data_IF_443758212395
#
_entry.id   IF_443758212395
#
_cell.length_a   1.000
_cell.length_b   1.000
_cell.length_c   1.000
_cell.angle_alpha   90.00
_cell.angle_beta   90.00
_cell.angle_gamma   90.00
#
_symmetry.space_group_name_H-M   'P 1'
#
loop_
_entity.id
_entity.type
_entity.pdbx_description
1 polymer ?
#
# COMPACT_ATOMS: atom_id res chain seq x y z
N UNK A 1 16.47 -12.69 -21.60
CA UNK A 1 17.63 -13.09 -21.75
C UNK A 1 18.32 -12.37 -22.51
N UNK A 2 19.68 -11.71 -21.81
CA UNK A 2 20.48 -10.63 -22.21
C UNK A 2 22.15 -11.30 -22.45
N UNK A 3 22.76 -10.62 -23.18
CA UNK A 3 24.59 -10.38 -23.12
C UNK A 3 24.48 -9.29 -21.71
N UNK A 4 25.50 -10.32 -20.90
CA UNK A 4 25.55 -9.35 -20.06
C UNK A 4 26.98 -7.96 -20.79
N UNK A 5 26.86 -6.94 -20.19
CA UNK A 5 27.45 -5.94 -20.82
C UNK A 5 29.14 -6.24 -21.02
N UNK A 6 29.82 -6.16 -20.29
CA UNK A 6 31.20 -7.01 -21.12
C UNK A 6 31.44 -8.32 -21.56
N UNK A 7 30.48 -9.01 -21.76
CA UNK A 7 29.97 -10.24 -22.86
C UNK A 7 30.08 -9.55 -24.12
N UNK A 8 28.91 -8.63 -24.30
CA UNK A 8 28.52 -8.08 -25.18
C UNK A 8 29.89 -6.94 -25.80
N UNK A 9 30.51 -6.24 -24.88
CA UNK A 9 31.75 -5.38 -25.14
C UNK A 9 32.78 -6.72 -25.97
N UNK A 10 33.33 -7.52 -25.48
CA UNK A 10 34.54 -8.86 -25.81
C UNK A 10 33.80 -8.75 -27.00
N UNK A 11 32.63 -9.54 -27.45
CA UNK A 11 32.26 -9.77 -28.62
C UNK A 11 32.21 -8.69 -29.64
N UNK A 12 31.79 -7.39 -29.32
CA UNK A 12 31.90 -6.06 -30.18
C UNK A 12 33.34 -5.87 -30.91
N UNK A 13 34.50 -6.23 -29.94
CA UNK A 13 35.61 -5.91 -29.64
C UNK A 13 36.39 -7.18 -30.91
N UNK A 14 36.17 -8.16 -30.60
CA UNK A 14 36.44 -9.89 -31.20
C UNK A 14 36.12 -9.11 -32.64
N UNK A 15 34.91 -8.90 -32.86
CA UNK A 15 34.05 -8.86 -34.49
C UNK A 15 35.03 -7.71 -35.16
N UNK A 16 35.45 -6.35 -34.43
CA UNK A 16 36.16 -5.36 -35.29
C UNK A 16 37.57 -5.56 -35.19
N UNK A 17 37.57 -6.24 -34.54
CA UNK A 17 39.85 -7.22 -34.60
C UNK A 17 39.61 -7.81 -35.92
N UNK A 18 38.14 -8.65 -35.69
CA UNK A 18 38.22 -9.68 -36.93
C UNK A 18 38.15 -9.11 -38.54
N UNK A 19 37.19 -8.11 -38.37
CA UNK A 19 37.19 -7.05 -39.74
C UNK A 19 38.47 -6.56 -40.18
N UNK A 20 39.01 -5.86 -39.02
CA UNK A 20 40.49 -5.19 -39.19
C UNK A 20 41.40 -6.15 -39.70
N UNK A 21 41.79 -7.40 -39.24
CA UNK A 21 42.20 -8.40 -39.17
C UNK A 21 42.14 -8.74 -41.22
N UNK A 22 40.98 -9.36 -41.41
CA UNK A 22 40.59 -9.28 -42.66
C UNK A 22 41.21 -8.27 -44.02
N UNK A 23 41.04 -7.35 -42.99
CA UNK A 23 41.43 -6.39 -44.06
C UNK A 23 43.09 -6.49 -44.30
N UNK A 24 43.80 -6.38 -43.01
CA UNK A 24 45.14 -6.09 -43.24
C UNK A 24 46.04 -7.86 -43.51
N UNK A 25 44.91 -8.97 -43.80
CA UNK A 25 45.80 -10.14 -44.21
C UNK A 25 46.31 -10.84 -42.63
N UNK A 26 46.22 -10.16 -42.02
CA UNK A 26 46.83 -10.73 -40.56
C UNK A 26 46.20 -12.17 -40.02
N UNK A 27 46.80 -13.46 -40.72
CA UNK A 27 46.36 -14.80 -40.38
C UNK A 27 45.78 -15.34 -38.78
N UNK A 28 47.31 -14.89 -38.22
CA UNK A 28 46.93 -15.73 -36.43
C UNK A 28 45.87 -14.75 -35.60
N UNK A 29 45.63 -13.34 -36.11
CA UNK A 29 44.27 -12.44 -35.48
C UNK A 29 43.24 -13.16 -35.81
N UNK A 30 42.92 -13.30 -37.39
CA UNK A 30 41.76 -13.74 -37.92
C UNK A 30 41.41 -15.34 -37.12
N UNK A 31 42.14 -16.22 -37.27
CA UNK A 31 41.95 -17.35 -36.12
C UNK A 31 41.60 -17.03 -34.47
N UNK A 32 42.20 -16.43 -34.23
CA UNK A 32 41.90 -16.46 -32.60
C UNK A 32 40.76 -15.39 -32.70
N UNK A 33 40.26 -14.44 -33.21
CA UNK A 33 39.17 -13.67 -33.42
C UNK A 33 37.45 -14.75 -33.50
N UNK A 34 37.22 -15.23 -34.74
CA UNK A 34 36.84 -16.62 -35.27
C UNK A 34 36.74 -17.40 -34.11
N UNK A 35 37.46 -18.27 -33.50
CA UNK A 35 37.39 -18.82 -32.74
C UNK A 35 37.04 -18.49 -31.11
N UNK A 36 37.65 -17.32 -30.80
CA UNK A 36 36.74 -16.55 -29.50
C UNK A 36 35.11 -16.47 -30.16
N UNK A 37 34.68 -15.88 -30.96
CA UNK A 37 33.25 -15.22 -31.67
C UNK A 37 32.89 -16.81 -31.76
N UNK A 38 33.02 -17.62 -32.01
CA UNK A 38 32.33 -19.49 -32.65
C UNK A 38 32.14 -19.85 -31.40
N UNK A 39 33.37 -19.48 -30.32
CA UNK A 39 32.77 -20.47 -28.65
C UNK A 39 32.21 -19.42 -28.57
N UNK A 40 31.78 -18.09 -28.17
CA UNK A 40 30.66 -17.51 -27.41
C UNK A 40 29.08 -17.83 -28.28
N UNK A 41 29.16 -18.01 -28.91
CA UNK A 41 28.35 -18.14 -30.25
C UNK A 41 27.61 -19.91 -29.87
N UNK A 42 28.72 -20.47 -29.63
CA UNK A 42 28.02 -21.94 -29.36
C UNK A 42 27.93 -21.90 -27.76
N UNK A 43 28.69 -21.70 -27.25
CA UNK A 43 28.61 -21.03 -25.60
C UNK A 43 27.21 -20.87 -25.28
N UNK A 44 26.67 -19.53 -25.50
CA UNK A 44 25.44 -19.09 -25.90
C UNK A 44 24.00 -19.62 -25.81
N UNK A 45 24.07 -20.77 -26.99
CA UNK A 45 23.41 -21.98 -27.51
C UNK A 45 23.27 -22.51 -26.10
N UNK A 46 24.41 -23.07 -25.87
CA UNK A 46 24.26 -24.05 -24.83
C UNK A 46 23.54 -23.70 -23.68
N UNK A 47 23.97 -22.76 -23.18
CA UNK A 47 24.26 -21.70 -22.07
C UNK A 47 22.63 -21.58 -22.05
N UNK A 48 21.60 -21.12 -22.74
CA UNK A 48 20.48 -20.30 -23.28
C UNK A 48 19.86 -21.44 -22.59
N UNK A 49 20.05 -22.62 -23.14
CA UNK A 49 18.81 -23.97 -22.67
C UNK A 49 18.64 -24.16 -21.08
N UNK A 50 19.71 -24.08 -20.89
CA UNK A 50 19.63 -24.18 -19.14
C UNK A 50 19.43 -23.16 -18.42
N UNK A 51 19.52 -21.84 -18.45
CA UNK A 51 18.90 -20.55 -17.98
C UNK A 51 17.22 -20.53 -18.90
N UNK A 52 16.81 -20.93 -19.14
CA UNK A 52 15.40 -20.94 -19.92
C UNK A 52 14.44 -21.60 -18.82
N UNK A 53 15.50 -23.00 -17.98
CA UNK A 53 14.94 -23.60 -17.28
C UNK A 53 14.34 -23.66 -15.90
N UNK A 54 15.01 -22.02 -15.45
CA UNK A 54 14.87 -21.53 -14.31
C UNK A 54 13.65 -21.00 -14.71
N UNK A 55 13.07 -20.47 -13.54
CA UNK A 55 11.59 -19.90 -13.34
C UNK A 55 11.56 -18.59 -12.03
N UNK A 56 10.88 -17.94 -12.48
CA UNK A 56 10.16 -17.29 -11.01
C UNK A 56 9.54 -17.52 -9.91
N UNK A 57 9.31 -19.04 -9.62
CA UNK A 57 8.72 -19.80 -9.23
C UNK A 57 9.36 -20.80 -8.07
N UNK A 58 10.93 -20.56 -8.85
CA UNK A 58 12.20 -21.38 -8.13
C UNK A 58 12.34 -20.86 -6.83
N UNK A 59 12.11 -19.27 -6.90
CA UNK A 59 12.31 -18.66 -5.48
C UNK A 59 11.74 -18.08 -4.84
N UNK A 60 11.30 -18.18 -3.92
CA UNK A 60 10.82 -17.54 -2.26
C UNK A 60 11.30 -16.40 -2.08
N UNK A 61 10.33 -16.03 -2.26
CA UNK A 61 11.37 -13.88 -1.08
C UNK A 61 10.17 -13.69 -0.19
N UNK A 62 10.46 -13.49 0.85
CA UNK A 62 9.57 -12.61 1.96
C UNK A 62 10.67 -11.19 2.23
N UNK A 63 9.73 -10.08 1.98
CA UNK A 63 9.69 -8.52 1.95
C UNK A 63 9.66 -8.51 3.96
N UNK A 64 10.46 -7.55 4.46
CA UNK A 64 9.45 -7.10 6.10
C UNK A 64 10.01 -5.61 6.23
N UNK A 65 9.31 -4.66 7.07
CA UNK A 65 9.27 -3.47 7.28
C UNK A 65 9.63 -2.93 8.56
N UNK A 66 9.76 -2.22 9.15
CA UNK A 66 9.69 -2.27 10.65
C UNK A 66 10.69 -1.08 10.75
N UNK A 67 10.22 0.06 11.62
CA UNK A 67 8.87 0.26 11.90
C UNK A 67 7.77 0.22 10.53
N UNK A 68 6.72 0.42 10.26
CA UNK A 68 5.93 0.51 9.35
C UNK A 68 4.04 0.27 10.15
N UNK A 69 3.68 1.47 10.36
CA UNK A 69 4.17 2.71 9.86
C UNK A 69 5.18 3.52 10.67
N UNK A 70 6.04 4.57 9.65
CA UNK A 70 7.31 5.25 10.31
C UNK A 70 6.50 6.77 10.51
N UNK A 71 7.30 7.20 10.95
CA UNK A 71 7.45 9.08 11.12
C UNK A 71 7.93 9.14 9.68
N UNK A 72 8.06 10.53 8.92
CA UNK A 72 9.06 11.63 8.13
C UNK A 72 10.34 11.43 8.87
N UNK A 73 11.36 11.44 7.61
CA UNK A 73 12.46 11.45 8.47
C UNK A 73 13.18 10.59 9.45
N UNK A 74 12.52 9.45 9.51
CA UNK A 74 12.70 8.35 10.17
C UNK A 74 12.92 7.24 9.72
N UNK A 75 14.34 6.62 10.28
CA UNK A 75 14.82 5.53 9.41
C UNK A 75 14.01 4.17 9.65
N UNK A 76 13.95 3.37 8.76
CA UNK A 76 13.28 2.05 8.39
C UNK A 76 14.04 0.82 7.81
N UNK A 77 13.86 0.07 8.92
CA UNK A 77 15.26 -1.19 8.79
C UNK A 77 13.67 -1.92 7.71
N UNK A 78 14.49 -2.63 6.29
CA UNK A 78 14.07 -3.30 5.67
C UNK A 78 14.96 -4.40 5.45
N UNK A 79 14.11 -5.76 5.93
CA UNK A 79 14.95 -7.17 5.69
C UNK A 79 13.85 -7.95 4.51
N UNK A 80 15.03 -7.88 3.41
CA UNK A 80 14.57 -8.60 2.49
C UNK A 80 15.48 -10.53 2.83
N UNK A 81 14.41 -11.21 2.17
CA UNK A 81 15.30 -12.67 2.35
C UNK A 81 14.51 -13.48 1.21
N UNK A 82 15.73 -14.22 0.65
CA UNK A 82 15.41 -15.37 -0.24
C UNK A 82 15.70 -16.39 -0.36
N UNK A 83 15.38 -17.32 -1.14
CA UNK A 83 15.64 -18.60 -0.67
C UNK A 83 15.27 -19.71 -2.22
N UNK A 84 16.11 -20.62 -2.39
CA UNK A 84 15.87 -21.04 -4.11
C UNK A 84 14.99 -22.60 -3.21
N UNK A 85 14.72 -23.24 -4.10
CA UNK A 85 13.30 -24.23 -3.73
C UNK A 85 14.49 -25.50 -4.71
N UNK A 86 14.90 -25.86 -5.63
CA UNK A 86 14.77 -26.65 -6.87
C UNK A 86 16.53 -27.03 -6.77
N UNK A 87 17.24 -26.03 -7.06
CA UNK A 87 18.51 -25.86 -7.98
C UNK A 87 19.52 -26.03 -6.46
N UNK A 88 20.70 -26.71 -7.17
CA UNK A 88 21.86 -27.02 -6.68
C UNK A 88 22.74 -25.64 -6.38
N UNK A 89 22.68 -24.93 -7.18
CA UNK A 89 23.67 -23.54 -6.90
C UNK A 89 23.44 -22.44 -8.53
N UNK A 90 23.27 -21.80 -7.50
CA UNK A 90 22.72 -20.54 -9.08
C UNK A 90 23.53 -19.04 -8.63
N UNK A 91 24.46 -18.83 -9.51
CA UNK A 91 25.42 -17.26 -9.72
C UNK A 91 24.26 -16.35 -9.47
N UNK A 92 23.67 -15.37 -8.84
CA UNK A 92 22.46 -14.95 -8.91
C UNK A 92 23.47 -13.24 -8.22
N UNK A 93 22.94 -11.78 -8.87
CA UNK A 93 22.26 -10.76 -8.26
C UNK A 93 21.15 -10.74 -7.89
N UNK A 94 20.84 -9.92 -6.46
CA UNK A 94 19.86 -10.07 -5.87
C UNK A 94 19.65 -8.80 -5.66
N UNK A 95 18.85 -7.72 -5.77
CA UNK A 95 18.39 -6.40 -5.98
C UNK A 95 17.17 -6.08 -5.19
N UNK A 96 16.69 -5.12 -4.12
CA UNK A 96 15.82 -4.59 -3.66
C UNK A 96 15.20 -3.59 -4.27
N UNK A 97 14.19 -2.69 -5.10
CA UNK A 97 14.23 -1.76 -5.34
C UNK A 97 13.51 -0.97 -4.40
N UNK A 98 14.15 0.10 -4.00
CA UNK A 98 14.21 0.71 -3.28
C UNK A 98 12.83 2.27 -3.45
N UNK A 99 12.19 2.15 -4.64
CA UNK A 99 11.29 2.97 -5.14
C UNK A 99 11.88 4.42 -4.85
N UNK A 100 10.83 5.30 -4.49
CA UNK A 100 11.38 6.88 -3.99
C UNK A 100 11.59 6.73 -2.98
N UNK A 101 12.72 5.94 -1.91
CA UNK A 101 13.13 6.00 -0.38
C UNK A 101 14.31 6.15 -0.39
N UNK A 102 15.05 6.99 0.51
CA UNK A 102 16.36 7.23 0.04
C UNK A 102 17.35 6.27 1.04
N UNK A 103 18.02 5.68 0.44
CA UNK A 103 19.10 4.92 1.63
C UNK A 103 20.11 5.00 2.78
N UNK A 104 19.82 4.82 3.67
CA UNK A 104 20.69 5.37 4.52
C UNK A 104 22.00 4.61 4.66
N UNK A 105 21.09 3.46 5.15
CA UNK A 105 22.50 2.51 5.52
C UNK A 105 22.44 0.98 4.92
N UNK A 106 23.37 0.34 5.12
CA UNK A 106 23.30 -1.39 4.63
C UNK A 106 22.98 -1.26 3.06
N UNK A 107 22.87 -2.41 2.41
CA UNK A 107 23.09 -2.73 1.04
C UNK A 107 21.33 -3.32 0.66
N UNK A 108 21.12 -2.41 -0.46
CA UNK A 108 19.78 -3.37 -1.08
C UNK A 108 20.41 -4.54 -2.23
N UNK A 109 21.45 -4.15 -2.55
CA UNK A 109 22.33 -5.54 -3.29
C UNK A 109 23.03 -6.52 -2.92
N UNK A 110 22.72 -7.84 -3.14
CA UNK A 110 23.74 -8.86 -2.59
C UNK A 110 23.94 -9.81 -4.04
N UNK A 111 25.19 -9.83 -4.43
CA UNK A 111 25.91 -10.59 -5.52
C UNK A 111 26.63 -12.03 -4.48
N UNK A 112 26.05 -13.07 -5.24
CA UNK A 112 26.93 -14.52 -4.63
C UNK A 112 26.24 -15.53 -5.35
N UNK A 113 26.56 -16.52 -4.69
CA UNK A 113 25.85 -17.97 -5.13
C UNK A 113 25.17 -18.61 -4.59
N UNK A 114 23.94 -18.54 -4.95
CA UNK A 114 22.67 -19.15 -4.41
C UNK A 114 22.26 -21.05 -4.11
N UNK A 115 21.77 -21.45 -3.18
CA UNK A 115 21.76 -22.70 -3.37
C UNK A 115 20.14 -23.18 -2.64
N UNK A 116 20.41 -24.43 -2.94
CA UNK A 116 19.26 -24.97 -2.55
C UNK A 116 18.94 -25.22 -1.20
N UNK A 117 18.03 -24.64 -0.48
CA UNK A 117 17.95 -24.50 1.56
C UNK A 117 18.74 -23.49 2.20
N UNK A 118 19.68 -22.62 1.55
CA UNK A 118 20.13 -21.61 1.82
C UNK A 118 19.18 -20.19 1.83
N UNK A 119 18.66 -19.87 2.66
CA UNK A 119 18.37 -17.97 2.96
C UNK A 119 19.38 -17.29 3.08
N UNK A 120 18.89 -16.61 2.03
CA UNK A 120 20.28 -15.22 2.31
C UNK A 120 18.66 -14.03 2.73
N UNK A 121 19.65 -13.50 3.74
CA UNK A 121 18.70 -12.22 3.99
C UNK A 121 19.92 -10.87 3.92
N UNK A 122 18.85 -9.94 3.04
CA UNK A 122 19.52 -8.53 2.73
C UNK A 122 18.92 -7.62 3.92
N UNK A 123 19.83 -6.99 4.81
CA UNK A 123 19.53 -5.81 5.16
C UNK A 123 19.75 -4.31 5.18
N UNK A 124 18.54 -3.69 4.99
CA UNK A 124 19.14 -2.11 4.73
C UNK A 124 18.09 -0.95 5.46
N UNK A 125 18.99 0.10 5.03
CA UNK A 125 17.80 1.15 6.10
C UNK A 125 17.43 2.12 5.02
N UNK A 126 16.39 2.43 5.25
CA UNK A 126 15.56 3.35 3.94
C UNK A 126 14.86 4.45 4.74
N UNK A 127 14.81 5.73 4.65
CA UNK A 127 13.83 7.30 5.07
C UNK A 127 13.12 7.53 3.38
N UNK A 128 12.39 7.98 4.10
CA UNK A 128 10.91 9.19 2.74
C UNK A 128 11.31 10.33 3.60
N UNK A 129 11.19 11.38 2.88
CA UNK A 129 10.94 12.61 3.82
C UNK A 129 9.72 13.27 3.69
N UNK A 130 9.03 12.42 3.03
CA UNK A 130 7.34 12.50 2.59
C UNK A 130 6.34 11.88 3.04
N UNK A 131 5.99 12.42 3.79
CA UNK A 131 4.34 11.40 4.30
C UNK A 131 3.55 10.95 3.08
N UNK A 132 3.03 9.51 3.41
CA UNK A 132 1.95 8.66 2.61
C UNK A 132 2.88 7.32 2.29
N UNK A 133 1.89 6.70 1.55
CA UNK A 133 2.26 5.57 1.08
C UNK A 133 3.34 5.44 0.22
N UNK A 134 4.46 4.60 0.37
CA UNK A 134 5.30 4.50 -0.81
C UNK A 134 6.00 2.56 0.04
N UNK A 135 5.92 2.53 -1.91
CA UNK A 135 6.25 1.09 -1.85
C UNK A 135 7.53 0.59 -2.12
N UNK A 136 8.46 -0.85 -1.74
CA UNK A 136 9.63 -1.18 -1.96
C UNK A 136 9.18 -2.61 -2.69
N UNK A 137 10.07 -2.95 -3.47
CA UNK A 137 10.32 -4.09 -4.15
C UNK A 137 9.48 -3.34 -5.87
N UNK A 138 9.38 -4.70 -6.43
CA UNK A 138 9.99 -5.89 -6.35
C UNK A 138 11.32 -6.14 -6.29
N UNK A 139 11.39 -7.31 -5.81
CA UNK A 139 13.00 -7.99 -5.65
C UNK A 139 13.55 -8.04 -7.16
N UNK A 140 14.49 -7.49 -7.71
CA UNK A 140 14.89 -7.46 -9.03
C UNK A 140 15.94 -9.34 -8.90
N UNK A 141 16.31 -10.01 -9.69
CA UNK A 141 16.94 -11.23 -9.42
C UNK A 141 17.28 -11.22 -10.91
N UNK A 142 18.75 -11.17 -11.13
CA UNK A 142 19.54 -11.71 -12.22
C UNK A 142 20.34 -12.79 -11.89
N UNK A 143 20.05 -13.57 -12.43
CA UNK A 143 20.65 -15.00 -12.35
C UNK A 143 21.56 -15.47 -14.06
N UNK A 144 22.69 -15.58 -13.29
CA UNK A 144 23.96 -15.81 -14.44
C UNK A 144 24.34 -16.82 -14.39
N UNK A 145 25.16 -17.10 -16.00
CA UNK A 145 25.63 -18.69 -16.70
C UNK A 145 27.09 -18.61 -15.24
N UNK A 146 27.25 -19.65 -15.30
CA UNK A 146 28.98 -20.49 -14.57
C UNK A 146 29.94 -19.26 -15.45
N UNK A 147 29.86 -18.48 -16.38
CA UNK A 147 30.96 -17.73 -17.16
C UNK A 147 30.72 -16.48 -16.96
N UNK A 148 29.34 -16.29 -16.61
CA UNK A 148 28.79 -14.68 -16.29
C UNK A 148 28.16 -14.08 -17.65
N UNK A 149 28.46 -14.68 -18.95
CA UNK A 149 27.84 -14.69 -20.30
C UNK A 149 26.66 -14.18 -20.67
N UNK A 150 25.82 -14.58 -20.06
CA UNK A 150 24.23 -14.59 -20.05
C UNK A 150 23.48 -14.59 -18.89
N UNK A 151 22.69 -13.39 -18.91
CA UNK A 151 21.91 -12.95 -17.47
C UNK A 151 20.38 -13.00 -17.81
N UNK A 152 19.61 -13.69 -17.40
CA UNK A 152 18.08 -14.06 -17.06
C UNK A 152 17.87 -13.27 -15.79
N UNK A 153 16.90 -12.19 -15.82
CA UNK A 153 16.77 -11.29 -15.16
C UNK A 153 15.27 -11.42 -14.72
N UNK A 154 14.41 -11.31 -13.26
CA UNK A 154 13.29 -11.21 -12.53
C UNK A 154 12.84 -10.55 -12.25
N UNK A 155 11.55 -10.17 -12.02
CA UNK A 155 11.01 -9.58 -10.97
C UNK A 155 9.94 -10.40 -10.14
N UNK A 156 10.17 -10.50 -8.92
CA UNK A 156 9.68 -11.72 -7.95
C UNK A 156 8.93 -10.53 -6.99
N UNK A 157 7.42 -10.88 -7.03
CA UNK A 157 6.82 -9.51 -6.37
C UNK A 157 6.25 -10.27 -5.36
N UNK A 158 7.18 -9.89 -4.10
CA UNK A 158 6.45 -8.81 -3.22
C UNK A 158 6.64 -7.86 -2.92
N UNK A 159 5.68 -6.61 -3.29
CA UNK A 159 5.83 -5.56 -2.94
C UNK A 159 5.94 -5.90 -1.23
N UNK A 160 6.15 -4.31 -1.44
CA UNK A 160 5.62 -3.64 0.18
C UNK A 160 5.09 -2.52 0.78
N UNK A 161 4.22 -2.19 0.96
CA UNK A 161 3.57 -0.50 1.52
C UNK A 161 4.19 -0.42 2.52
N UNK A 162 4.96 0.87 2.93
CA UNK A 162 5.01 1.52 4.03
C UNK A 162 4.08 3.09 4.14
N UNK A 163 3.72 3.11 5.84
CA UNK A 163 3.19 4.42 5.70
C UNK A 163 4.13 5.55 6.27
N UNK A 164 4.40 6.20 5.78
CA UNK A 164 5.23 7.70 6.69
C UNK A 164 4.27 8.53 6.78
N UNK A 165 4.41 8.95 7.82
CA UNK A 165 3.25 9.78 8.84
C UNK A 165 4.09 10.87 9.37
N UNK A 166 3.66 12.46 9.47
CA UNK A 166 4.47 13.56 9.78
C UNK A 166 4.61 13.11 11.84
N UNK A 167 3.52 12.54 11.99
CA UNK A 167 3.17 12.49 13.90
C UNK A 167 3.53 11.40 14.04
N UNK A 168 4.54 11.00 15.07
CA UNK A 168 4.99 9.43 15.89
C UNK A 168 3.52 9.29 16.61
N UNK A 169 2.90 10.17 17.24
CA UNK A 169 1.72 10.23 18.02
C UNK A 169 0.64 8.70 17.77
N UNK A 170 0.61 8.79 16.26
CA UNK A 170 -0.45 7.87 15.24
C UNK A 170 0.14 6.93 15.34
N UNK A 171 1.54 6.10 15.62
CA UNK A 171 2.48 4.95 15.64
C UNK A 171 2.50 4.44 17.13
N UNK A 172 2.27 5.00 17.82
CA UNK A 172 2.52 4.60 19.55
C UNK A 172 0.99 4.23 20.33
N UNK A 173 -0.08 3.61 19.34
CA UNK A 173 -0.68 3.95 19.85
C UNK A 173 -1.31 1.89 20.53
N UNK A 174 -0.73 1.92 21.86
CA UNK A 174 -0.91 0.58 22.41
C UNK A 174 -2.42 -0.21 22.18
N UNK A 175 -2.34 -1.32 21.39
CA UNK A 175 -3.41 -2.17 21.90
C UNK A 175 -3.54 -3.73 22.25
N UNK A 176 -3.81 -4.26 23.26
CA UNK A 176 -3.81 -5.39 23.64
C UNK A 176 -3.59 -6.09 22.77
N UNK A 177 -2.83 -7.38 23.09
CA UNK A 177 -2.26 -8.11 22.39
C UNK A 177 -2.85 -9.42 21.43
N UNK A 178 -3.42 -9.41 20.22
CA UNK A 178 -3.77 -10.38 19.32
C UNK A 178 -2.87 -11.21 18.88
N UNK A 179 -2.85 -12.86 19.26
CA UNK A 179 -1.99 -13.88 18.49
C UNK A 179 -2.13 -14.54 17.58
N UNK A 180 -2.97 -14.03 16.59
CA UNK A 180 -3.71 -14.34 15.42
C UNK A 180 -3.00 -14.02 13.82
N UNK A 181 -2.62 -14.42 13.39
CA UNK A 181 -2.05 -14.41 11.82
C UNK A 181 -2.83 -13.04 11.11
N UNK A 182 -3.97 -12.66 11.26
CA UNK A 182 -4.47 -12.11 10.79
C UNK A 182 -5.20 -11.03 12.48
N UNK A 183 -4.92 -10.10 12.57
CA UNK A 183 -5.40 -9.66 13.83
C UNK A 183 -7.10 -9.77 13.99
N UNK A 184 -7.54 -10.48 14.84
CA UNK A 184 -8.81 -11.10 15.62
C UNK A 184 -9.50 -9.49 15.76
N UNK A 185 -10.89 -9.35 14.83
CA UNK A 185 -11.43 -7.81 15.45
C UNK A 185 -12.31 -7.98 16.65
N UNK A 186 -12.06 -7.12 17.68
CA UNK A 186 -12.50 -6.88 18.92
C UNK A 186 -12.26 -7.61 19.52
N UNK A 187 -10.69 -7.17 20.63
CA UNK A 187 -11.00 -6.65 22.02
C UNK A 187 -12.17 -6.12 23.01
N UNK A 188 -13.10 -6.54 22.54
CA UNK A 188 -14.22 -5.81 24.05
C UNK A 188 -13.05 -6.05 25.53
N UNK A 189 -13.63 -4.50 25.74
CA UNK A 189 -13.03 -4.30 27.14
C UNK A 189 -13.89 -4.55 28.29
N UNK A 190 -14.38 -5.70 28.12
CA UNK A 190 -15.42 -6.62 29.09
C UNK A 190 -15.53 -7.86 28.80
N UNK A 191 -15.07 -9.02 29.21
CA UNK A 191 -14.88 -9.94 28.99
C UNK A 191 -16.12 -10.83 29.22
N UNK A 192 -17.16 -9.61 29.62
CA UNK A 192 -18.71 -10.27 30.24
C UNK A 192 -19.82 -9.61 28.94
N UNK A 193 -19.21 -9.54 27.82
CA UNK A 193 -19.95 -8.66 26.72
C UNK A 193 -19.40 -9.54 25.73
N UNK A 194 -20.54 -10.37 24.94
CA UNK A 194 -20.09 -10.66 23.64
C UNK A 194 -19.36 -9.91 22.62
N UNK A 195 -18.67 -10.21 21.81
CA UNK A 195 -17.45 -9.81 20.96
C UNK A 195 -18.53 -8.97 19.65
N UNK A 196 -19.54 -9.17 19.37
CA UNK A 196 -20.94 -8.52 18.85
C UNK A 196 -21.33 -7.11 19.63
N UNK A 197 -21.62 -6.33 20.67
CA UNK A 197 -22.74 -5.96 21.60
C UNK A 197 -21.80 -4.53 21.83
N UNK A 198 -22.55 -3.69 21.74
CA UNK A 198 -22.60 -2.56 22.95
C UNK A 198 -23.60 -2.15 23.37
N UNK A 199 -23.24 -1.79 24.97
CA UNK A 199 -24.59 -1.67 26.09
C UNK A 199 -25.43 -0.49 25.53
N UNK A 200 -26.25 -0.30 25.80
CA UNK A 200 -27.60 0.96 25.22
C UNK A 200 -28.03 1.72 26.15
N UNK A 201 -29.29 0.81 27.19
CA UNK A 201 -29.95 1.55 28.06
C UNK A 201 -30.32 0.30 28.85
N UNK A 202 -30.65 0.59 30.31
CA UNK A 202 -31.66 0.13 31.03
C UNK A 202 -33.26 0.04 30.91
N UNK A 203 -34.24 -0.70 30.36
CA UNK A 203 -35.74 -0.69 30.60
C UNK A 203 -36.48 -1.19 31.38
N UNK A 204 -36.80 -0.52 32.10
CA UNK A 204 -38.27 -1.40 32.57
C UNK A 204 -38.92 -2.21 32.15
N UNK A 205 -39.42 -3.79 32.27
CA UNK A 205 -39.94 -4.60 31.79
C UNK A 205 -40.99 -4.39 31.12
N UNK A 206 -41.98 -3.28 31.40
CA UNK A 206 -43.22 -2.62 31.27
C UNK A 206 -43.34 -2.29 29.72
N UNK A 207 -42.47 -2.24 29.11
CA UNK A 207 -42.50 -1.97 27.37
C UNK A 207 -41.80 -3.60 26.56
N UNK A 208 -42.77 -3.76 26.28
CA UNK A 208 -42.63 -4.64 25.41
C UNK A 208 -41.49 -4.02 24.26
N UNK A 209 -40.26 -5.02 24.36
CA UNK A 209 -39.57 -4.47 23.51
C UNK A 209 -39.25 -4.74 22.04
N UNK A 210 -39.65 -3.86 21.12
CA UNK A 210 -39.28 -4.31 19.75
C UNK A 210 -38.34 -5.15 19.30
N UNK A 211 -38.50 -6.50 19.11
CA UNK A 211 -37.70 -7.18 18.61
C UNK A 211 -35.93 -6.62 18.78
N UNK A 212 -35.16 -6.57 19.92
CA UNK A 212 -33.75 -6.48 20.22
C UNK A 212 -33.29 -7.52 20.58
N UNK A 213 -32.53 -9.07 20.47
CA UNK A 213 -31.81 -9.68 21.59
C UNK A 213 -32.18 -9.85 23.01
N UNK A 214 -32.70 -10.39 23.95
CA UNK A 214 -32.45 -9.71 25.28
C UNK A 214 -31.71 -11.41 26.03
N UNK A 215 -30.98 -11.29 27.08
CA UNK A 215 -30.42 -11.89 27.11
C UNK A 215 -30.59 -12.02 28.87
N UNK A 216 -31.55 -13.25 29.23
CA UNK A 216 -32.30 -13.45 30.00
C UNK A 216 -31.56 -13.87 31.29
N UNK A 217 -30.83 -14.88 31.49
CA UNK A 217 -29.57 -15.04 31.97
C UNK A 217 -28.66 -14.58 32.49
N UNK A 218 -28.55 -13.02 32.41
CA UNK A 218 -27.38 -12.23 32.76
C UNK A 218 -27.84 -11.09 33.60
N UNK A 219 -28.53 -10.88 33.22
CA UNK A 219 -29.38 -9.32 33.32
C UNK A 219 -30.50 -8.72 34.37
N UNK A 220 -31.32 -10.14 35.04
CA UNK A 220 -32.75 -9.06 35.77
C UNK A 220 -31.96 -8.76 36.64
N UNK A 221 -31.92 -7.52 37.80
CA UNK A 221 -31.91 -7.00 39.01
C UNK A 221 -33.27 -6.98 39.40
N UNK A 222 -33.96 -7.44 40.39
CA UNK A 222 -34.91 -6.66 40.77
C UNK A 222 -34.56 -5.78 42.08
N UNK A 223 -34.45 -4.28 41.93
CA UNK A 223 -35.15 -3.85 42.77
C UNK A 223 -36.12 -3.29 42.69
N UNK A 224 -36.97 -3.44 44.26
CA UNK A 224 -38.31 -3.34 44.24
C UNK A 224 -39.02 -3.38 43.41
N UNK A 225 -39.41 -4.84 43.38
CA UNK A 225 -40.23 -5.71 42.49
C UNK A 225 -40.16 -5.26 40.82
N UNK A 226 -39.39 -4.23 40.24
CA UNK A 226 -39.35 -3.99 38.65
C UNK A 226 -38.26 -4.77 38.14
N UNK A 227 -38.44 -5.59 37.01
CA UNK A 227 -37.15 -5.94 36.20
C UNK A 227 -36.93 -5.17 35.59
N UNK A 228 -35.26 -4.63 35.45
CA UNK A 228 -34.44 -3.65 34.38
C UNK A 228 -33.98 -4.85 33.50
N UNK A 229 -34.46 -4.49 31.87
CA UNK A 229 -33.70 -5.42 31.24
C UNK A 229 -33.11 -4.49 30.53
N UNK A 230 -31.21 -4.91 30.41
CA UNK A 230 -30.25 -4.12 29.31
C UNK A 230 -30.45 -4.54 27.77
N UNK A 231 -30.66 -3.48 27.06
CA UNK A 231 -30.94 -3.61 25.68
C UNK A 231 -29.68 -3.23 25.62
N UNK A 232 -29.13 -4.75 24.41
CA UNK A 232 -28.14 -4.75 23.27
C UNK A 232 -27.70 -4.12 22.15
N UNK A 233 -26.98 -3.46 21.47
CA UNK A 233 -27.24 -2.93 20.05
C UNK A 233 -26.28 -3.76 18.94
N UNK A 234 -25.90 -4.86 18.03
CA UNK A 234 -25.35 -5.61 17.45
C UNK A 234 -24.26 -4.69 16.53
N UNK A 235 -23.05 -4.49 16.88
CA UNK A 235 -22.36 -3.78 15.97
C UNK A 235 -22.58 -3.89 15.11
N UNK A 236 -22.78 -3.01 14.12
CA UNK A 236 -23.04 -3.13 12.95
C UNK A 236 -20.95 -2.97 12.23
N UNK A 237 -20.72 -3.63 12.12
CA UNK A 237 -18.99 -3.87 11.77
C UNK A 237 -19.08 -3.98 10.40
N UNK A 238 -19.32 -2.68 9.34
CA UNK A 238 -19.01 -1.94 8.23
C UNK A 238 -17.53 -2.09 8.28
N UNK A 239 -16.86 -2.69 7.68
CA UNK A 239 -15.26 -2.69 7.28
C UNK A 239 -15.37 -1.28 6.48
N UNK A 240 -14.30 -0.02 6.72
CA UNK A 240 -14.25 0.63 5.84
C UNK A 240 -12.97 0.80 5.22
N UNK A 241 -13.29 1.61 3.80
CA UNK A 241 -12.20 1.68 2.69
C UNK A 241 -12.08 3.32 2.68
N UNK A 242 -11.00 3.86 2.69
CA UNK A 242 -10.66 5.44 2.40
C UNK A 242 -10.03 5.19 1.42
N UNK A 243 -10.83 5.68 -0.02
CA UNK A 243 -10.18 6.23 -1.58
C UNK A 243 -9.33 7.66 -1.55
N UNK A 244 -7.92 7.67 -2.05
CA UNK A 244 -7.55 9.27 -2.15
C UNK A 244 -7.47 9.31 -3.63
N UNK A 245 -8.14 9.91 -4.20
CA UNK A 245 -8.38 10.58 -5.87
C UNK A 245 -7.10 11.24 -6.13
N UNK A 246 -7.57 12.07 -7.32
CA UNK A 246 -6.35 12.52 -8.07
C UNK A 246 -6.42 14.30 -7.26
N UNK A 247 -5.26 14.96 -7.95
CA UNK A 247 -5.08 16.43 -7.32
C UNK A 247 -4.29 16.53 -5.93
N UNK A 248 -3.98 15.78 -5.38
CA UNK A 248 -3.52 15.71 -3.98
C UNK A 248 -1.97 15.89 -4.16
N UNK A 249 -1.48 15.65 -5.29
CA UNK A 249 0.29 15.69 -5.48
C UNK A 249 0.97 16.90 -5.31
N UNK A 250 0.20 17.58 -4.87
CA UNK A 250 0.44 19.14 -4.46
C UNK A 250 1.41 19.53 -3.06
N UNK A 251 2.56 20.22 -3.55
CA UNK A 251 3.04 20.68 -2.29
C UNK A 251 2.55 22.30 -2.07
N UNK A 252 2.01 22.62 -0.89
CA UNK A 252 1.66 23.61 0.05
C UNK A 252 2.95 24.44 0.46
N UNK A 253 3.43 25.78 0.19
CA UNK A 253 4.16 26.18 1.03
C UNK A 253 4.24 25.96 2.57
N UNK A 254 3.54 26.32 3.33
CA UNK A 254 3.47 25.83 4.94
C UNK A 254 2.90 24.42 5.23
N UNK A 255 2.03 23.76 4.55
CA UNK A 255 1.88 22.43 4.99
C UNK A 255 1.93 20.97 4.71
N UNK A 256 3.08 21.65 3.67
CA UNK A 256 3.76 19.88 3.34
C UNK A 256 3.02 19.73 1.56
N UNK A 257 2.97 18.22 1.69
CA UNK A 257 2.09 17.72 0.23
C UNK A 257 0.79 17.66 0.94
N UNK A 258 -0.30 18.12 0.46
CA UNK A 258 -1.78 17.96 0.78
C UNK A 258 -2.06 16.17 0.62
N UNK A 259 -1.43 15.42 0.04
CA UNK A 259 -2.17 13.76 0.32
C UNK A 259 -1.25 13.89 1.57
N UNK A 260 -0.63 14.12 1.79
CA UNK A 260 -0.07 14.14 3.44
C UNK A 260 -0.88 14.61 4.64
N UNK A 261 -1.93 15.46 4.51
CA UNK A 261 -2.86 16.14 5.33
C UNK A 261 -3.89 15.29 5.34
N UNK A 262 -4.27 15.30 4.09
CA UNK A 262 -5.76 13.99 4.30
C UNK A 262 -5.75 12.72 4.23
N UNK A 263 -4.62 12.00 4.70
CA UNK A 263 -4.39 10.52 4.93
C UNK A 263 -4.04 10.82 6.57
N UNK A 264 -3.36 11.81 6.94
CA UNK A 264 -2.95 12.28 8.67
C UNK A 264 -4.73 12.45 9.08
N UNK A 265 -5.48 13.53 8.64
CA UNK A 265 -6.63 13.32 9.20
C UNK A 265 -7.22 12.65 9.00
N UNK A 266 -7.92 12.06 7.83
CA UNK A 266 -8.30 11.25 7.72
C UNK A 266 -8.55 9.69 8.78
N UNK A 267 -6.92 9.30 8.81
CA UNK A 267 -6.76 9.02 9.63
C UNK A 267 -6.96 8.65 11.26
N UNK A 268 -6.85 9.61 11.54
CA UNK A 268 -7.31 10.26 13.29
C UNK A 268 -8.37 10.25 13.54
N UNK A 269 -9.42 10.30 12.40
CA UNK A 269 -10.87 10.48 12.51
C UNK A 269 -11.20 8.64 12.90
N UNK A 270 -10.78 7.59 11.61
CA UNK A 270 -11.13 6.71 11.23
C UNK A 270 -10.23 5.72 12.17
N UNK A 271 -8.84 5.59 12.52
CA UNK A 271 -8.21 5.07 13.61
C UNK A 271 -8.91 4.18 15.04
N UNK A 272 -10.07 5.43 15.54
CA UNK A 272 -10.81 4.87 16.84
C UNK A 272 -11.71 3.83 15.91
N UNK A 273 -11.82 3.75 14.71
CA UNK A 273 -12.91 2.51 14.49
C UNK A 273 -12.36 0.95 14.25
N UNK A 274 -10.90 1.42 14.10
CA UNK A 274 -10.24 -0.09 14.29
C UNK A 274 -9.93 -0.49 15.50
N UNK A 275 -10.72 0.22 16.43
CA UNK A 275 -10.59 -0.49 17.97
C UNK A 275 -11.93 -0.97 18.24
N UNK A 276 -12.89 -0.60 17.62
CA UNK A 276 -14.30 -1.23 17.85
C UNK A 276 -14.27 -2.54 16.87
N UNK A 277 -13.31 -2.61 16.01
CA UNK A 277 -13.23 -3.76 15.43
C UNK A 277 -13.65 -4.01 13.56
N UNK A 278 -13.54 -2.97 12.91
CA UNK A 278 -13.36 -2.19 11.68
C UNK A 278 -12.19 -2.51 10.95
N UNK A 279 -11.76 -3.46 9.34
CA UNK A 279 -11.31 -3.11 8.93
C UNK A 279 -10.65 -2.07 7.78
N UNK A 280 -9.92 -1.42 8.28
CA UNK A 280 -9.33 0.06 7.46
C UNK A 280 -8.56 -0.81 6.00
N UNK A 281 -9.35 -0.06 4.89
CA UNK A 281 -8.62 -0.14 3.36
C UNK A 281 -8.58 0.83 3.11
N UNK A 282 -6.99 1.19 2.94
CA UNK A 282 -6.36 2.21 1.79
C UNK A 282 -6.39 2.16 0.40
N UNK A 283 -6.54 3.21 -0.15
CA UNK A 283 -6.55 2.93 -1.53
C UNK A 283 -6.16 4.37 -2.08
N UNK A 284 -5.00 4.76 -3.23
CA UNK A 284 -4.73 5.37 -4.04
C UNK A 284 -5.00 5.07 -4.95
N UNK A 285 -5.60 6.32 -6.10
CA UNK A 285 -5.55 6.03 -7.61
C UNK A 285 -4.52 6.70 -7.81
N UNK A 286 -3.84 5.55 -9.24
CA UNK A 286 -3.07 6.05 -9.54
C UNK A 286 -3.14 6.34 -11.14
N UNK A 287 -4.05 7.16 -11.90
CA UNK A 287 -4.53 7.35 -13.06
C UNK A 287 -4.93 6.22 -13.62
N UNK A 288 -5.31 6.14 -15.41
CA UNK A 288 -5.88 5.17 -16.04
C UNK A 288 -6.82 4.74 -15.63
N UNK A 289 -7.69 4.79 -14.20
CA UNK A 289 -8.67 3.61 -13.56
C UNK A 289 -8.16 2.53 -12.64
N UNK A 290 -6.85 2.57 -12.58
CA UNK A 290 -6.20 1.68 -11.54
C UNK A 290 -6.11 2.00 -10.20
N UNK A 291 -6.05 1.16 -9.08
CA UNK A 291 -5.75 1.90 -7.87
C UNK A 291 -4.89 0.29 -7.23
N UNK A 292 -3.61 1.00 -6.29
CA UNK A 292 -3.31 0.29 -5.41
C UNK A 292 -3.76 0.35 -3.87
N UNK A 293 -4.01 -0.36 -3.59
CA UNK A 293 -4.75 -1.06 -2.33
C UNK A 293 -3.97 -1.81 -1.23
N UNK A 294 -4.19 -1.19 -0.10
CA UNK A 294 -3.43 -2.03 1.16
C UNK A 294 -4.72 -1.77 1.89
N UNK A 295 -4.28 -2.73 3.00
CA UNK A 295 -5.42 -3.12 4.45
C UNK A 295 -4.15 -2.40 5.48
N UNK A 296 -4.71 -1.88 6.21
CA UNK A 296 -4.61 -1.22 7.74
C UNK A 296 -4.77 -1.96 8.58
N UNK A 297 -4.27 -2.58 9.11
CA UNK A 297 -4.27 -3.56 10.50
C UNK A 297 -3.63 -3.21 11.80
N UNK A 298 -3.43 -3.62 12.78
CA UNK A 298 -2.85 -3.51 14.23
C UNK A 298 -1.89 -5.31 14.36
N UNK A 299 -0.79 -4.79 13.83
CA UNK A 299 0.51 -6.15 15.24
C UNK A 299 0.64 -6.01 16.03
N UNK A 300 1.58 -6.80 16.73
CA UNK A 300 2.16 -7.14 17.80
C UNK A 300 3.24 -5.34 18.45
N UNK A 301 3.21 -4.66 17.41
CA UNK A 301 4.17 -3.35 17.36
C UNK A 301 3.33 -2.53 16.86
N UNK A 302 2.09 -1.98 16.74
CA UNK A 302 0.86 -1.05 16.72
C UNK A 302 0.27 -1.23 15.08
N UNK A 303 0.64 0.05 14.55
CA UNK A 303 -0.61 0.03 13.33
C UNK A 303 0.15 -0.50 12.30
N UNK A 304 -0.12 -1.35 11.05
CA UNK A 304 0.64 -2.07 10.23
C UNK A 304 -0.24 -2.18 8.69
N UNK A 305 0.98 -1.64 7.84
CA UNK A 305 -0.32 -2.20 5.88
C UNK A 305 0.42 -3.54 5.67
N UNK A 306 -0.60 -3.73 4.57
CA UNK A 306 -0.30 -5.08 4.38
C UNK A 306 -1.39 -4.91 3.12
N UNK A 307 -0.48 -5.05 1.90
CA UNK A 307 -0.65 -4.72 0.27
C UNK A 307 -1.86 -5.65 0.38
N UNK A 308 -3.04 -5.20 -0.24
CA UNK A 308 -4.14 -6.52 -0.75
C UNK A 308 -4.06 -6.29 -2.14
N UNK A 309 -4.54 -7.80 -2.49
CA UNK A 309 -4.66 -7.35 -4.15
C UNK A 309 -5.94 -6.92 -4.47
N UNK A 310 -7.27 -7.41 -3.71
CA UNK A 310 -8.47 -6.85 -4.00
C UNK A 310 -9.12 -6.58 -2.57
N UNK A 311 -9.54 -5.26 -2.98
CA UNK A 311 -10.65 -4.54 -2.03
C UNK A 311 -12.26 -5.80 -1.41
N UNK A 312 -12.56 -5.33 -0.56
CA UNK A 312 -13.94 -6.70 -0.10
C UNK A 312 -15.03 -5.62 -1.00
N UNK A 313 -15.93 -7.19 -1.28
CA UNK A 313 -17.20 -6.63 -2.03
C UNK A 313 -18.28 -6.02 -1.28
N UNK A 314 -18.25 -5.76 -0.05
CA UNK A 314 -19.46 -5.15 0.80
C UNK A 314 -18.57 -4.47 2.15
N UNK A 315 -18.11 -3.10 1.50
CA UNK A 315 -17.59 -2.00 2.53
C UNK A 315 -18.34 -0.67 2.46
N UNK A 316 -17.95 0.03 3.37
CA UNK A 316 -18.40 1.55 3.40
C UNK A 316 -17.38 2.64 2.52
N UNK A 317 -17.15 2.94 1.47
CA UNK A 317 -16.14 3.80 0.78
C UNK A 317 -16.16 5.40 1.72
N UNK A 318 -15.15 5.63 1.77
CA UNK A 318 -14.97 7.63 2.02
C UNK A 318 -14.08 7.86 0.65
N UNK A 319 -14.40 8.18 0.06
CA UNK A 319 -13.85 8.46 -1.05
C UNK A 319 -13.36 10.23 -1.26
N UNK A 320 -12.16 10.42 -0.91
CA UNK A 320 -11.35 11.71 -1.09
C UNK A 320 -11.09 11.92 -2.52
N UNK A 321 -11.19 13.59 -3.40
CA UNK A 321 -10.32 13.78 -4.58
C UNK A 321 -11.02 15.50 -4.85
N UNK A 322 -10.67 15.84 -5.75
CA UNK A 322 -10.38 17.17 -6.52
C UNK A 322 -10.64 16.80 -7.60
N UNK A 323 -11.03 15.74 -8.56
CA UNK A 323 -11.49 15.20 -10.04
C UNK A 323 -10.57 15.99 -10.67
N UNK A 324 -9.65 16.21 -10.49
CA UNK A 324 -8.22 16.71 -11.67
C UNK A 324 -8.25 15.52 -12.98
N UNK A 325 -8.26 14.44 -12.58
CA UNK A 325 -8.30 13.65 -14.03
C UNK A 325 -9.55 13.09 -14.86
N UNK A 326 -9.10 13.21 -15.67
CA UNK A 326 -10.81 13.18 -16.33
C UNK A 326 -11.18 11.66 -16.53
N UNK A 327 -10.35 10.42 -16.27
CA UNK A 327 -11.14 9.23 -16.36
C UNK A 327 -11.10 8.75 -15.01
N UNK A 328 -11.21 9.31 -13.87
CA UNK A 328 -11.45 9.45 -12.12
C UNK A 328 -13.33 8.95 -12.25
N UNK A 329 -13.76 10.13 -12.95
CA UNK A 329 -15.45 9.78 -12.81
C UNK A 329 -15.70 8.37 -13.43
N UNK A 330 -15.13 7.96 -14.47
CA UNK A 330 -15.59 6.65 -15.14
C UNK A 330 -14.91 5.31 -14.10
N UNK A 331 -13.59 5.79 -13.76
CA UNK A 331 -13.39 4.56 -12.38
C UNK A 331 -14.00 4.38 -11.06
N UNK A 332 -14.83 5.46 -10.57
CA UNK A 332 -15.49 5.28 -9.36
C UNK A 332 -16.85 4.94 -9.90
N UNK A 333 -17.66 5.11 -11.20
CA UNK A 333 -18.62 4.59 -11.96
C UNK A 333 -18.24 2.88 -11.74
N UNK A 334 -17.41 2.60 -12.52
CA UNK A 334 -17.09 1.26 -12.37
C UNK A 334 -16.87 0.53 -11.05
N UNK A 335 -16.24 1.16 -10.33
CA UNK A 335 -15.75 0.39 -8.83
C UNK A 335 -17.25 0.28 -8.21
N UNK A 336 -18.19 0.95 -8.48
CA UNK A 336 -19.64 1.20 -8.52
C UNK A 336 -20.29 -0.41 -8.80
N UNK A 337 -20.48 -0.09 -10.15
CA UNK A 337 -21.00 -1.13 -10.69
C UNK A 337 -20.79 -2.79 -10.76
N UNK A 338 -19.31 -2.65 -10.51
CA UNK A 338 -18.79 -4.19 -9.52
C UNK A 338 -18.84 -4.67 -8.81
N UNK A 339 -19.52 -3.35 -7.53
CA UNK A 339 -20.02 -4.06 -6.18
C UNK A 339 -20.83 -3.36 -5.56
N UNK A 340 -21.42 -3.83 -4.39
CA UNK A 340 -22.45 -3.39 -3.38
C UNK A 340 -21.69 -2.49 -2.48
N UNK A 341 -21.05 -1.39 -2.86
CA UNK A 341 -20.75 -0.74 -2.30
C UNK A 341 -21.62 0.83 -1.31
N UNK A 342 -21.65 0.94 -0.47
CA UNK A 342 -21.71 2.21 0.29
C UNK A 342 -21.03 3.74 0.05
N UNK A 343 -21.18 4.42 -1.22
CA UNK A 343 -19.85 5.42 -1.40
C UNK A 343 -20.47 6.68 -0.48
N UNK A 344 -19.69 7.49 0.56
CA UNK A 344 -19.28 8.55 0.83
C UNK A 344 -18.31 9.30 0.11
N UNK A 345 -18.84 10.02 -1.20
CA UNK A 345 -17.65 11.19 -1.82
C UNK A 345 -17.71 12.37 -1.07
N UNK A 346 -16.41 12.82 -0.83
CA UNK A 346 -15.78 14.19 -0.41
C UNK A 346 -14.97 14.22 -1.52
N UNK A 347 -15.38 15.90 -2.01
CA UNK A 347 -14.71 16.60 -2.55
C UNK A 347 -13.95 17.85 -1.90
N UNK A 348 -12.37 17.97 -2.10
CA UNK A 348 -11.85 18.66 -1.08
C UNK A 348 -11.40 20.01 -2.01
N UNK A 349 -11.61 21.22 -1.53
CA UNK A 349 -11.40 22.27 -1.93
C UNK A 349 -10.25 23.45 -1.41
N UNK A 350 -8.95 23.25 -2.27
CA UNK A 350 -7.81 23.77 -1.83
C UNK A 350 -7.92 25.47 -1.89
N UNK A 351 -8.59 25.76 -2.44
CA UNK A 351 -8.16 27.56 -2.43
C UNK A 351 -8.46 28.16 -1.37
N UNK A 352 -9.31 27.28 0.23
CA UNK A 352 -9.02 28.16 1.21
C UNK A 352 -7.44 28.36 1.69
N UNK A 353 -6.47 27.16 1.21
CA UNK A 353 -5.22 27.76 1.62
C UNK A 353 -4.90 28.78 0.71
N UNK A 354 -5.25 29.25 -0.67
CA UNK A 354 -4.53 30.05 -1.11
C UNK A 354 -5.29 31.98 -0.29
N UNK A 355 -5.97 32.05 0.66
CA UNK A 355 -6.32 32.97 1.57
C UNK A 355 -5.21 33.87 1.93
N UNK A 356 -4.08 32.43 2.05
CA UNK A 356 -3.20 33.12 3.15
C UNK A 356 -1.85 33.29 2.01
N UNK A 357 -2.27 33.81 1.02
CA UNK A 357 -0.96 33.64 -0.07
C UNK A 357 -1.49 34.70 -0.50
N UNK A 358 -2.40 34.55 -0.99
CA UNK A 358 -3.48 35.94 -2.00
C UNK A 358 -4.32 36.35 -0.86
N UNK A 359 -4.35 38.12 -1.65
CA UNK A 359 -5.63 38.72 -1.02
C UNK A 359 -6.89 38.34 -0.76
N UNK A 360 -7.57 38.20 0.42
CA UNK A 360 -8.97 37.55 0.64
C UNK A 360 -9.73 37.34 -0.57
N UNK A 361 -10.17 39.14 -1.69
CA UNK A 361 -10.75 39.21 -2.84
C UNK A 361 -10.32 38.11 -3.54
N UNK A 362 -9.34 38.00 -3.49
CA UNK A 362 -8.94 36.92 -5.12
C UNK A 362 -8.70 35.75 -4.70
N UNK A 363 -8.31 35.26 -3.65
CA UNK A 363 -9.07 33.77 -3.01
C UNK A 363 -10.07 33.25 -3.15
N UNK A 364 -11.22 34.25 -3.00
CA UNK A 364 -12.61 34.16 -2.91
C UNK A 364 -13.35 33.76 -4.05
N UNK A 365 -12.64 34.64 -5.01
CA UNK A 365 -13.29 34.25 -6.82
C UNK A 365 -12.65 32.96 -7.14
N UNK A 366 -11.35 32.95 -7.11
CA UNK A 366 -11.07 30.97 -6.86
C UNK A 366 -11.50 29.67 -5.75
N UNK A 367 -12.09 30.28 -4.75
CA UNK A 367 -12.71 29.33 -3.98
C UNK A 367 -13.74 29.24 -4.74
N UNK A 368 -14.86 30.24 -4.85
CA UNK A 368 -15.78 30.24 -5.43
C UNK A 368 -16.20 29.16 -7.11
N UNK A 369 -14.97 29.36 -7.87
CA UNK A 369 -14.59 28.78 -9.47
C UNK A 369 -14.60 27.15 -8.95
N UNK A 370 -13.89 26.89 -8.06
CA UNK A 370 -13.09 25.59 -7.53
C UNK A 370 -14.81 24.44 -6.90
N UNK A 371 -15.47 25.87 -6.40
CA UNK A 371 -16.21 24.98 -5.86
C UNK A 371 -17.31 24.67 -6.70
N UNK A 372 -17.78 26.17 -7.96
CA UNK A 372 -18.37 25.32 -9.14
C UNK A 372 -17.99 24.37 -9.78
N UNK A 373 -16.71 24.05 -10.04
CA UNK A 373 -16.54 22.91 -10.71
C UNK A 373 -16.02 21.58 -9.82
N UNK A 374 -15.58 21.72 -8.73
CA UNK A 374 -16.30 19.99 -7.84
C UNK A 374 -17.80 19.71 -7.64
N UNK A 375 -18.35 21.00 -7.76
CA UNK A 375 -20.22 20.15 -7.74
C UNK A 375 -20.37 19.62 -8.82
N UNK A 376 -20.24 20.49 -10.09
CA UNK A 376 -20.66 19.91 -11.57
C UNK A 376 -19.84 18.42 -11.58
N UNK A 377 -18.44 18.29 -11.50
CA UNK A 377 -17.53 16.40 -11.18
C UNK A 377 -18.54 15.60 -10.39
N UNK A 378 -19.14 16.16 -9.23
CA UNK A 378 -20.00 15.36 -8.59
C UNK A 378 -21.01 15.10 -8.71
N UNK A 379 -21.95 16.19 -9.03
CA UNK A 379 -23.16 15.84 -9.65
C UNK A 379 -22.82 14.50 -10.89
N UNK A 380 -22.38 14.62 -11.52
CA UNK A 380 -22.07 13.61 -12.94
C UNK A 380 -21.63 12.03 -12.37
N UNK A 381 -21.64 12.04 -11.29
CA UNK A 381 -21.48 10.32 -10.41
C UNK A 381 -23.07 9.99 -9.63
N UNK A 382 -23.67 11.23 -9.72
CA UNK A 382 -25.52 10.57 -9.01
C UNK A 382 -25.19 10.47 -7.63
N UNK A 383 -24.37 10.44 -6.67
CA UNK A 383 -23.99 10.03 -5.27
C UNK A 383 -23.95 10.91 -4.16
N UNK A 384 -24.34 10.81 -2.94
CA UNK A 384 -24.10 11.64 -2.18
C UNK A 384 -22.99 12.14 -2.01
N UNK A 385 -22.55 13.23 -2.00
CA UNK A 385 -20.96 13.96 -1.49
C UNK A 385 -21.54 15.42 -0.78
N UNK A 386 -20.13 15.27 -0.05
CA UNK A 386 -19.70 16.71 0.83
C UNK A 386 -18.54 17.43 0.35
N UNK A 387 -18.86 18.66 0.24
CA UNK A 387 -17.55 19.28 -0.16
C UNK A 387 -17.11 20.32 0.91
N UNK A 388 -15.78 19.82 1.25
CA UNK A 388 -15.10 20.62 2.30
C UNK A 388 -13.31 21.22 2.03
N UNK A 389 -13.25 22.03 2.91
CA UNK A 389 -11.53 22.29 2.86
C UNK A 389 -10.44 21.63 3.87
N UNK A 390 -9.13 21.47 3.65
CA UNK A 390 -8.29 20.80 4.31
C UNK A 390 -8.84 21.25 6.20
N UNK A 391 -8.88 22.28 6.22
CA UNK A 391 -8.81 22.79 7.97
C UNK A 391 -10.67 22.48 8.33
N UNK A 392 -11.49 21.76 7.48
CA UNK A 392 -12.44 21.02 7.91
C UNK A 392 -12.74 19.82 7.56
N UNK A 393 -11.92 18.99 7.34
CA UNK A 393 -11.97 17.90 6.66
C UNK A 393 -12.44 16.93 7.89
N UNK A 394 -11.51 16.80 8.73
CA UNK A 394 -11.57 16.11 9.91
C UNK A 394 -12.93 16.35 10.87
N UNK A 395 -13.51 17.53 10.37
CA UNK A 395 -15.03 17.87 11.27
C UNK A 395 -16.15 17.12 10.22
N UNK A 396 -16.58 17.30 9.09
CA UNK A 396 -16.69 16.61 7.71
C UNK A 396 -16.76 15.25 8.24
N UNK A 397 -15.45 14.63 7.94
CA UNK A 397 -15.46 12.87 8.44
C UNK A 397 -16.08 12.74 9.36
N UNK A 398 -16.19 13.29 10.67
CA UNK A 398 -16.85 13.08 12.27
C UNK A 398 -18.08 13.22 11.91
N UNK A 399 -18.47 14.15 11.25
CA UNK A 399 -20.23 14.05 11.06
C UNK A 399 -20.96 12.96 10.11
N UNK A 400 -20.29 12.31 9.01
CA UNK A 400 -20.52 11.82 8.41
C UNK A 400 -20.55 10.39 9.04
N UNK A 401 -19.31 10.34 9.84
CA UNK A 401 -18.94 8.93 10.13
C UNK A 401 -20.56 8.74 11.34
N UNK A 402 -20.12 9.83 11.91
CA UNK A 402 -21.41 9.90 13.24
C UNK A 402 -22.81 9.42 12.82
N UNK A 403 -23.62 10.50 11.94
CA UNK A 403 -24.83 10.33 11.52
C UNK A 403 -25.18 9.15 11.09
N UNK A 404 -24.74 8.04 10.65
CA UNK A 404 -24.63 6.89 10.39
C UNK A 404 -25.05 6.18 11.52
N UNK A 405 -24.37 6.73 12.87
CA UNK A 405 -24.54 5.96 13.74
C UNK A 405 -25.88 5.83 14.79
N UNK A 406 -26.65 6.62 14.26
CA UNK A 406 -27.57 7.03 14.27
C UNK A 406 -28.76 6.77 14.11
N UNK A 407 -29.10 6.19 12.41
CA UNK A 407 -29.60 5.52 11.67
C UNK A 407 -29.86 3.65 11.71
#
# INVERSE_FOLDING_TARGET
MMLNKRALYIYQVSATFFLISLILNLQPIIITTLYIMTFIALYVIAASRELKKISKEDFISILSTSPNPAAINHEVKIKGSISLRKWRKLPVKIEIDSGDLYLVRGSNAWTGALSAGRKISMEFTAKSDDVGIRFIGPLRVAVFDPLGILVKEFEIHPRTAILFLKSSKLISQPIARSRSRYPSPGLSKNPFIGIEHEYRISLPEIHEPQARRIDWKKVARSVEGEVYVKQFDKLKRTDLAIFIGSGFDLELPDNGIVEAEIIQQTLLVTLSHIREGARIWLAKYLGEGKFATALLGYGSFGLKLIEAEDIPRNLQIIYLTRFIDEDEITAIKQLMESRRIDLILIAVNLGGELIKYYGREYALKIIEAEDKRLRLNADQIGFQYSITDIERLQETLRRLLSFKRRV
#
